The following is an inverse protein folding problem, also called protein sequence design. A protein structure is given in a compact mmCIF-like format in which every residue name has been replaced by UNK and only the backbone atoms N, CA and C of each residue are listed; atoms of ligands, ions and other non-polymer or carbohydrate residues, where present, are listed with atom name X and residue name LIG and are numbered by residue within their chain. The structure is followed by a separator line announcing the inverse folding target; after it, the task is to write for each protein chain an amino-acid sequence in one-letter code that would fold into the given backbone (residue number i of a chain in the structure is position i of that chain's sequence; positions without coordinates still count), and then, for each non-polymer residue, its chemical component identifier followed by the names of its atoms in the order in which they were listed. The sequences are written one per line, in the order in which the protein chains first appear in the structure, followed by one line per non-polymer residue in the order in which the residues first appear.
data_IF_828715971144
#
_entry.id   IF_828715971144
#
_cell.length_a   1.000
_cell.length_b   1.000
_cell.length_c   1.000
_cell.angle_alpha   90.00
_cell.angle_beta   90.00
_cell.angle_gamma   90.00
#
_symmetry.space_group_name_H-M   'P 1'
#
loop_
_entity.id
_entity.type
_entity.pdbx_description
1 polymer ?
#
# COMPACT_ATOMS: atom_id res chain seq x y z
N UNK A 1 -12.43 0.47 6.20
CA UNK A 1 -12.34 0.65 4.48
C UNK A 1 -12.92 -0.49 4.00
N UNK A 2 -13.59 -1.04 4.47
CA UNK A 2 -14.32 -2.14 3.72
C UNK A 2 -16.05 -1.02 3.42
N UNK A 3 -16.82 -0.20 4.37
CA UNK A 3 -17.18 0.49 4.02
C UNK A 3 -16.95 1.40 3.01
N UNK A 4 -15.75 1.91 3.37
CA UNK A 4 -15.49 3.11 2.16
C UNK A 4 -15.22 2.34 0.88
N UNK A 5 -14.99 1.26 0.45
CA UNK A 5 -14.63 0.72 -0.34
C UNK A 5 -16.42 0.40 -1.33
N UNK A 6 -17.28 0.29 -0.21
CA UNK A 6 -19.12 -0.34 -0.61
C UNK A 6 -19.07 0.79 -1.72
N UNK A 7 -18.89 2.56 -0.98
CA UNK A 7 -19.50 2.95 -1.49
C UNK A 7 -18.29 4.37 -2.60
N UNK A 8 -17.71 3.88 -2.66
CA UNK A 8 -16.81 4.60 -3.26
C UNK A 8 -16.31 3.99 -4.58
N UNK A 9 -15.74 2.27 -4.42
CA UNK A 9 -15.33 1.24 -5.41
C UNK A 9 -13.70 1.50 -5.61
N UNK A 10 -13.23 2.20 -4.26
CA UNK A 10 -11.50 2.02 -4.67
C UNK A 10 -11.02 0.73 -4.12
N UNK A 11 -10.83 -0.20 -4.90
CA UNK A 11 -10.64 -1.57 -4.22
C UNK A 11 -9.30 -1.80 -3.41
N UNK A 12 -8.11 -0.74 -3.60
CA UNK A 12 -6.52 -1.28 -3.08
C UNK A 12 -6.65 -0.50 -1.85
N UNK A 13 -6.50 -1.26 -0.48
CA UNK A 13 -5.78 -0.61 0.27
C UNK A 13 -4.51 -0.67 0.77
N UNK A 14 -4.06 -0.33 2.13
CA UNK A 14 -2.41 -0.35 2.27
C UNK A 14 -2.54 -0.38 4.24
N UNK A 15 -2.21 -1.38 4.42
CA UNK A 15 -2.66 -1.07 6.07
C UNK A 15 -1.33 -0.97 6.77
N UNK A 16 -2.17 -0.14 7.64
CA UNK A 16 -0.81 0.69 9.04
C UNK A 16 -0.16 -0.38 9.45
N UNK A 17 -0.52 -1.71 9.39
CA UNK A 17 0.39 -2.24 10.78
C UNK A 17 0.88 -3.27 10.51
N UNK A 18 1.26 -3.84 9.19
CA UNK A 18 2.39 -4.60 8.47
C UNK A 18 2.59 -3.62 7.16
N UNK A 19 2.11 -3.20 6.71
CA UNK A 19 2.28 -2.57 4.87
C UNK A 19 1.95 -3.96 3.82
N UNK A 20 1.08 -4.31 4.47
CA UNK A 20 0.52 -5.53 3.55
C UNK A 20 -0.62 -4.69 2.70
N UNK A 21 -0.67 -4.93 1.37
CA UNK A 21 -2.04 -4.33 0.61
C UNK A 21 -2.99 -5.32 0.54
N UNK A 22 -4.24 -5.43 0.15
CA UNK A 22 -5.10 -5.91 0.30
C UNK A 22 -6.10 -4.99 -0.91
N UNK A 23 -6.48 -6.56 -1.96
CA UNK A 23 -7.97 -5.97 -2.90
C UNK A 23 -8.86 -6.21 -2.56
N UNK A 24 -9.65 -5.34 -2.17
CA UNK A 24 -11.24 -5.96 -1.75
C UNK A 24 -12.23 -6.66 -2.81
N UNK A 25 -11.77 -5.79 -4.16
CA UNK A 25 -12.52 -6.69 -5.46
C UNK A 25 -12.12 -8.03 -5.89
N UNK A 26 -10.76 -8.32 -5.53
CA UNK A 26 -9.93 -9.47 -6.16
C UNK A 26 -9.99 -11.04 -4.69
N UNK A 27 -10.49 -10.01 -3.32
CA UNK A 27 -10.08 -10.68 -2.07
C UNK A 27 -8.71 -11.44 -1.86
N UNK A 28 -8.20 -10.81 -2.22
CA UNK A 28 -6.46 -11.10 -2.25
C UNK A 28 -5.55 -9.98 -1.74
N UNK A 29 -4.27 -10.63 -1.02
CA UNK A 29 -3.79 -9.94 -0.74
C UNK A 29 -2.36 -9.21 -2.19
N UNK A 30 -2.40 -8.68 -2.98
CA UNK A 30 -1.60 -8.13 -3.75
C UNK A 30 -0.16 -7.31 -3.92
N UNK A 31 0.50 -7.64 -4.50
CA UNK A 31 2.16 -7.58 -4.79
C UNK A 31 2.09 -6.92 -6.31
N UNK A 32 2.78 -5.37 -5.92
CA UNK A 32 2.87 -4.65 -7.58
C UNK A 32 4.11 -3.59 -7.30
N UNK A 33 5.09 -3.32 -8.45
CA UNK A 33 6.06 -2.86 -8.16
C UNK A 33 5.28 -0.99 -8.04
N UNK A 34 4.31 -0.47 -8.23
CA UNK A 34 3.23 0.59 -8.42
C UNK A 34 3.23 1.13 -6.96
N UNK A 35 3.05 0.31 -5.96
CA UNK A 35 2.54 0.28 -5.07
C UNK A 35 3.78 0.50 -4.06
N UNK A 36 5.22 0.29 -4.57
CA UNK A 36 6.18 0.84 -3.80
C UNK A 36 6.18 2.25 -3.25
N UNK A 37 6.32 3.19 -4.17
CA UNK A 37 5.94 4.53 -3.45
C UNK A 37 5.25 5.09 -2.38
N UNK A 38 4.09 4.22 -2.37
CA UNK A 38 2.96 4.78 -1.00
C UNK A 38 3.42 3.47 -0.45
N UNK A 39 4.12 2.31 -0.31
CA UNK A 39 4.66 1.68 0.88
C UNK A 39 5.56 2.35 1.59
N UNK A 40 6.79 2.87 0.78
CA UNK A 40 7.98 3.49 0.88
C UNK A 40 7.87 4.73 1.75
N UNK A 41 6.73 6.01 1.51
CA UNK A 41 6.10 6.74 2.12
C UNK A 41 5.80 6.38 3.74
N UNK A 42 5.06 5.28 3.27
CA UNK A 42 4.12 4.94 5.06
C UNK A 42 5.25 4.13 5.90
N UNK A 43 6.46 3.19 5.04
CA UNK A 43 7.18 2.88 6.47
C UNK A 43 8.27 4.07 6.86
N UNK A 44 8.43 5.26 5.98
CA UNK A 44 9.24 6.13 6.41
C UNK A 44 8.14 6.74 7.61
N UNK A 45 7.42 6.79 7.34
CA UNK A 45 6.13 7.79 8.61
C UNK A 45 5.85 7.07 9.93
N UNK A 46 6.38 5.81 9.56
CA UNK A 46 6.21 4.58 10.55
C UNK A 46 7.17 4.29 11.30
N UNK A 47 8.55 4.46 10.43
CA UNK A 47 9.74 3.60 11.47
C UNK A 47 10.68 5.01 11.68
N UNK A 48 10.89 5.90 10.72
CA UNK A 48 11.49 6.94 10.75
C UNK A 48 12.74 6.92 9.64
N UNK A 49 12.46 5.38 8.77
CA UNK A 49 13.63 5.04 7.39
C UNK A 49 12.31 4.63 6.38
N UNK A 50 13.37 4.93 5.62
CA UNK A 50 12.78 4.21 3.83
C UNK A 50 12.47 3.22 4.03
N UNK A 51 12.13 2.29 3.26
CA UNK A 51 12.00 0.99 2.69
C UNK A 51 13.06 0.80 2.19
N UNK A 52 14.06 -0.86 3.30
CA UNK A 52 15.59 -0.98 2.10
C UNK A 52 14.92 -1.93 0.95
N UNK A 53 15.68 -1.04 -0.04
CA UNK A 53 15.58 -1.70 -1.54
C UNK A 53 15.67 0.01 -2.42
N UNK A 54 15.90 -0.37 -3.32
CA UNK A 54 16.08 0.55 -4.64
C UNK A 54 14.52 1.62 -4.38
N UNK A 55 14.88 2.67 -4.52
CA UNK A 55 13.99 3.84 -4.50
C UNK A 55 13.64 4.04 -5.67
N UNK A 56 12.06 3.69 -6.16
CA UNK A 56 11.74 3.69 -8.07
C UNK A 56 10.91 4.44 -7.79
N UNK A 57 11.46 5.96 -7.61
CA UNK A 57 10.30 6.63 -8.28
C UNK A 57 11.91 8.13 -8.79
N UNK A 58 12.21 7.18 -10.04
CA UNK A 58 12.88 8.14 -11.14
C UNK A 58 12.45 7.27 -11.83
N UNK A 59 11.14 7.87 -12.50
CA UNK A 59 10.87 7.51 -14.52
C UNK A 59 10.31 9.20 -14.20
#
# INVERSE_FOLDING_TARGET
MLEHFSATQHPIVLSFADLSTWCYQCESYVTNEVLSGPKHAVHLAKFGEGLPGPPLIER
#
